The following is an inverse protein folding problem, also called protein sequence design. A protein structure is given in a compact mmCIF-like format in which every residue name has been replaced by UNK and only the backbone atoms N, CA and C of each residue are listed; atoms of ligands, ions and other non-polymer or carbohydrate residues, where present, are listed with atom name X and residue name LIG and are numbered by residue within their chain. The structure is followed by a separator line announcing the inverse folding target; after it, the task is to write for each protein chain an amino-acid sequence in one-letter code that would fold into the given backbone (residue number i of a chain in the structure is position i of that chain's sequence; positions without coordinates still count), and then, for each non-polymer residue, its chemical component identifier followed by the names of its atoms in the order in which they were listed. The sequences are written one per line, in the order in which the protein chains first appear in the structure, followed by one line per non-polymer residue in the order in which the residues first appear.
data_IF_217950133258
#
_entry.id   IF_217950133258
#
_cell.length_a   1.000
_cell.length_b   1.000
_cell.length_c   1.000
_cell.angle_alpha   90.00
_cell.angle_beta   90.00
_cell.angle_gamma   90.00
#
_symmetry.space_group_name_H-M   'P 1'
#
loop_
_entity.id
_entity.type
_entity.pdbx_description
1 polymer ?
#
# COMPACT_ATOMS: atom_id res chain seq x y z
N UNK A 1 -40.86 3.36 41.22
CA UNK A 1 -40.52 2.97 39.82
C UNK A 1 -40.46 3.80 38.96
N UNK A 2 -40.41 4.84 38.35
CA UNK A 2 -40.52 5.83 37.23
C UNK A 2 -40.53 5.02 35.88
N UNK A 3 -41.99 4.95 35.35
CA UNK A 3 -42.06 4.48 33.91
C UNK A 3 -41.34 5.54 33.24
N UNK A 4 -40.25 5.50 32.42
CA UNK A 4 -39.57 6.52 32.14
C UNK A 4 -40.61 6.59 30.43
N UNK A 5 -41.62 7.13 30.18
CA UNK A 5 -42.27 7.11 28.88
C UNK A 5 -41.22 7.37 27.71
N UNK A 6 -40.75 6.76 27.02
CA UNK A 6 -40.03 7.09 25.87
C UNK A 6 -41.04 8.33 24.61
N UNK A 7 -40.60 8.99 24.23
CA UNK A 7 -41.42 10.12 23.19
C UNK A 7 -41.27 9.10 21.82
N UNK A 8 -42.05 8.48 20.85
CA UNK A 8 -41.93 7.67 19.54
C UNK A 8 -41.11 8.45 18.65
N UNK A 9 -41.27 9.77 18.76
CA UNK A 9 -40.83 10.57 17.66
C UNK A 9 -39.16 11.10 17.99
N UNK A 10 -39.24 11.26 19.08
CA UNK A 10 -37.58 11.15 19.31
C UNK A 10 -36.81 10.09 19.26
N UNK A 11 -37.44 8.78 19.23
CA UNK A 11 -36.79 7.51 19.30
C UNK A 11 -36.71 7.37 17.63
N UNK A 12 -37.77 7.88 17.28
CA UNK A 12 -37.96 7.77 15.47
C UNK A 12 -37.14 8.90 14.97
N UNK A 13 -36.65 9.84 15.37
CA UNK A 13 -35.90 11.02 14.58
C UNK A 13 -33.99 9.85 14.97
N UNK A 14 -33.88 9.37 16.19
CA UNK A 14 -32.25 9.00 16.46
C UNK A 14 -32.21 7.92 15.57
N UNK A 15 -33.56 6.86 15.39
CA UNK A 15 -33.11 6.05 14.40
C UNK A 15 -32.80 6.54 13.09
N UNK A 16 -33.34 7.29 12.81
CA UNK A 16 -33.40 7.94 11.22
C UNK A 16 -31.52 8.55 11.18
N UNK A 17 -31.24 8.84 12.15
CA UNK A 17 -29.92 9.73 12.63
C UNK A 17 -29.24 8.50 12.31
N UNK A 18 -29.20 6.96 13.00
CA UNK A 18 -28.41 6.19 13.04
C UNK A 18 -28.34 5.31 11.33
N UNK A 19 -29.34 5.15 11.15
CA UNK A 19 -29.47 4.58 9.77
C UNK A 19 -28.69 5.31 8.57
N UNK A 20 -28.80 6.96 8.66
CA UNK A 20 -28.10 7.87 7.64
C UNK A 20 -27.01 7.69 8.32
N UNK A 21 -26.26 7.82 9.38
CA UNK A 21 -24.56 7.47 9.61
C UNK A 21 -24.21 6.46 8.57
N UNK A 22 -24.59 5.20 9.18
CA UNK A 22 -24.22 3.85 8.72
C UNK A 22 -24.31 3.90 6.84
N UNK A 23 -25.41 4.33 6.22
CA UNK A 23 -25.29 4.73 4.75
C UNK A 23 -24.09 5.67 4.30
N UNK A 24 -23.96 6.30 5.01
CA UNK A 24 -22.99 7.73 4.46
C UNK A 24 -21.39 6.86 5.12
N UNK A 25 -21.34 5.82 6.06
CA UNK A 25 -20.34 5.84 6.62
C UNK A 25 -19.73 4.24 4.73
N UNK A 26 -20.80 3.37 4.82
CA UNK A 26 -21.22 2.74 3.95
C UNK A 26 -20.77 3.22 2.44
N UNK A 27 -21.31 4.35 2.32
CA UNK A 27 -20.84 5.19 1.15
C UNK A 27 -19.60 5.83 0.43
N UNK A 28 -19.12 6.15 1.62
CA UNK A 28 -17.62 6.62 1.97
C UNK A 28 -16.70 5.42 1.89
N UNK A 29 -16.59 4.03 2.59
CA UNK A 29 -15.91 3.09 2.04
C UNK A 29 -16.06 2.46 0.73
N UNK A 30 -17.35 2.88 -0.33
CA UNK A 30 -17.03 2.34 -1.42
C UNK A 30 -16.24 3.44 -2.22
N UNK A 31 -16.63 5.10 -2.01
CA UNK A 31 -15.18 5.75 -2.73
C UNK A 31 -13.87 5.94 -1.96
N UNK A 32 -13.56 5.68 -1.01
CA UNK A 32 -12.21 4.86 -0.70
C UNK A 32 -11.91 3.66 -1.27
N UNK A 33 -12.80 2.33 -1.56
CA UNK A 33 -12.37 1.26 -2.33
C UNK A 33 -12.04 2.14 -4.02
N UNK A 34 -12.95 2.75 -4.42
CA UNK A 34 -13.16 3.07 -6.07
C UNK A 34 -11.35 3.99 -6.17
N UNK A 35 -11.54 4.61 -4.93
CA UNK A 35 -10.07 5.32 -5.07
C UNK A 35 -8.81 4.80 -5.56
N UNK A 36 -8.83 3.94 -3.87
CA UNK A 36 -7.65 2.72 -4.05
C UNK A 36 -7.38 1.90 -5.09
N UNK A 37 -8.63 1.21 -5.64
CA UNK A 37 -8.82 0.48 -7.24
C UNK A 37 -7.86 1.58 -8.39
N UNK A 38 -8.40 2.76 -8.27
CA UNK A 38 -7.82 4.00 -9.93
C UNK A 38 -6.28 4.18 -9.21
N UNK A 39 -6.12 3.93 -8.15
CA UNK A 39 -4.90 4.57 -7.64
C UNK A 39 -3.91 3.30 -7.82
N UNK A 40 -4.06 2.04 -7.39
CA UNK A 40 -3.81 1.15 -8.00
C UNK A 40 -3.51 0.59 -9.53
N UNK A 41 -4.55 0.88 -9.90
CA UNK A 41 -3.95 0.54 -11.54
C UNK A 41 -3.55 1.54 -12.28
N UNK A 42 -3.69 2.49 -11.50
CA UNK A 42 -2.76 3.87 -12.26
C UNK A 42 -1.09 3.24 -12.05
N UNK A 43 -0.81 2.60 -10.79
CA UNK A 43 0.41 2.42 -9.97
C UNK A 43 1.04 1.14 -11.33
N UNK A 44 0.23 0.35 -11.40
CA UNK A 44 0.52 -0.75 -12.40
C UNK A 44 0.86 -0.22 -13.84
N UNK A 45 -0.31 0.55 -14.77
CA UNK A 45 -0.25 0.88 -15.32
C UNK A 45 1.67 1.93 -15.26
N UNK A 46 1.71 2.71 -14.40
CA UNK A 46 3.39 3.60 -14.49
C UNK A 46 4.20 2.00 -14.35
N UNK A 47 4.07 1.07 -13.69
CA UNK A 47 4.72 0.12 -13.51
C UNK A 47 5.33 -0.61 -15.33
N UNK A 48 4.29 -1.43 -15.79
CA UNK A 48 4.10 -1.42 -17.14
C UNK A 48 4.90 -0.43 -17.95
N UNK A 49 4.71 1.13 -18.18
CA UNK A 49 5.68 1.54 -18.64
C UNK A 49 6.72 1.76 -18.70
N UNK A 50 6.97 2.19 -17.06
CA UNK A 50 8.81 2.16 -16.60
C UNK A 50 9.50 0.80 -17.09
N UNK A 51 8.60 -0.68 -16.95
CA UNK A 51 9.19 -1.66 -17.56
C UNK A 51 9.68 -1.97 -19.26
N UNK A 52 8.62 -1.25 -19.83
CA UNK A 52 8.97 -1.14 -21.42
C UNK A 52 9.90 0.08 -21.74
N UNK A 53 9.84 1.23 -20.66
CA UNK A 53 11.28 2.47 -20.87
C UNK A 53 12.33 1.83 -20.66
N UNK A 54 12.36 0.62 -19.83
CA UNK A 54 13.90 0.15 -19.49
C UNK A 54 14.29 -0.96 -20.72
N UNK A 55 13.50 -1.65 -20.98
CA UNK A 55 13.22 -2.95 -21.69
C UNK A 55 14.20 -2.04 -23.07
N UNK A 56 13.58 -1.20 -23.73
CA UNK A 56 14.03 -0.41 -24.50
C UNK A 56 15.59 -0.24 -24.39
N UNK A 57 15.18 0.91 -23.36
CA UNK A 57 17.14 1.47 -22.91
C UNK A 57 17.74 0.33 -23.30
N UNK A 58 17.50 -1.27 -22.41
CA UNK A 58 18.62 -1.93 -22.52
C UNK A 58 19.14 -2.14 -23.76
N UNK A 59 17.99 -2.95 -24.43
CA UNK A 59 18.35 -2.96 -25.98
C UNK A 59 18.80 -1.69 -26.41
N UNK A 60 18.64 -0.59 -26.31
CA UNK A 60 19.47 0.48 -27.27
C UNK A 60 20.71 0.28 -26.61
N UNK A 61 21.20 -0.26 -25.63
CA UNK A 61 22.45 0.02 -25.14
C UNK A 61 23.00 -1.33 -25.62
N UNK A 62 22.71 -2.55 -26.03
CA UNK A 62 22.87 -3.42 -26.86
C UNK A 62 23.25 -3.06 -28.24
N UNK A 63 22.43 -2.38 -28.74
CA UNK A 63 22.57 -2.00 -30.28
C UNK A 63 23.41 -0.76 -30.49
N UNK A 64 23.70 -0.02 -28.74
CA UNK A 64 25.08 0.61 -29.26
C UNK A 64 26.57 0.13 -29.00
N UNK A 65 26.44 -1.32 -28.94
CA UNK A 65 27.84 -2.23 -28.90
C UNK A 65 28.37 -2.26 -27.64
N UNK A 66 27.12 -2.11 -26.35
CA UNK A 66 27.29 -3.01 -24.88
C UNK A 66 27.53 -4.20 -24.83
N UNK A 67 28.14 -4.64 -24.10
CA UNK A 67 27.65 -6.46 -24.03
C UNK A 67 26.60 -6.36 -22.95
N UNK A 68 25.96 -7.26 -21.98
CA UNK A 68 25.28 -7.87 -21.35
C UNK A 68 26.46 -7.78 -19.66
N UNK A 69 27.18 -8.13 -20.02
CA UNK A 69 28.70 -8.21 -19.00
C UNK A 69 29.10 -6.47 -18.51
N UNK A 70 29.02 -5.90 -19.47
CA UNK A 70 29.92 -4.81 -19.81
C UNK A 70 28.80 -3.85 -18.40
N UNK A 71 27.31 -3.97 -18.80
CA UNK A 71 26.32 -3.15 -18.51
C UNK A 71 25.56 -4.01 -16.89
N UNK A 72 26.35 -4.84 -16.47
CA UNK A 72 26.30 -5.50 -14.81
C UNK A 72 27.57 -5.15 -14.38
N UNK A 73 28.42 -4.63 -15.28
CA UNK A 73 29.47 -4.39 -14.39
C UNK A 73 29.55 -3.10 -14.31
N UNK A 74 28.74 -2.54 -14.61
CA UNK A 74 28.68 -0.56 -14.11
C UNK A 74 27.60 -0.83 -13.13
N UNK A 75 27.12 -1.76 -13.05
CA UNK A 75 25.28 -1.73 -12.07
C UNK A 75 24.12 -1.95 -12.91
N UNK A 76 24.14 -1.88 -13.80
CA UNK A 76 23.11 -1.92 -15.05
C UNK A 76 22.43 -2.44 -14.77
N UNK A 77 21.09 -2.82 -14.63
CA UNK A 77 20.37 -4.39 -14.99
C UNK A 77 20.00 -4.68 -15.38
N UNK A 78 19.40 -6.01 -16.16
CA UNK A 78 18.77 -6.77 -17.03
C UNK A 78 16.83 -6.16 -16.59
N UNK A 79 16.51 -5.66 -17.48
CA UNK A 79 14.78 -5.58 -17.73
C UNK A 79 14.22 -7.24 -16.98
N UNK A 80 13.29 -7.15 -16.06
CA UNK A 80 13.30 -8.46 -15.01
C UNK A 80 13.69 -8.55 -13.97
N UNK A 81 15.04 -8.74 -13.94
CA UNK A 81 16.38 -8.61 -12.60
C UNK A 81 16.09 -7.84 -11.41
N UNK A 82 15.08 -8.63 -10.70
CA UNK A 82 14.93 -8.22 -9.41
C UNK A 82 16.20 -7.75 -8.42
N UNK A 83 16.17 -6.83 -8.00
CA UNK A 83 17.04 -6.59 -6.99
C UNK A 83 17.34 -7.68 -6.31
N UNK A 84 18.40 -8.32 -6.27
CA UNK A 84 19.25 -8.91 -5.54
C UNK A 84 18.49 -8.80 -3.64
N UNK A 85 17.67 -9.03 -3.33
CA UNK A 85 17.23 -9.13 -1.61
C UNK A 85 17.76 -8.90 -0.89
N UNK A 86 18.43 -7.49 -0.40
CA UNK A 86 19.20 -7.66 0.31
C UNK A 86 18.77 -8.16 1.92
N UNK A 87 19.88 -9.09 1.83
CA UNK A 87 19.45 -9.86 3.72
C UNK A 87 19.01 -9.09 4.92
N UNK A 88 17.93 -9.01 5.38
CA UNK A 88 18.52 -8.52 6.55
C UNK A 88 19.01 -8.93 7.58
N UNK A 89 20.33 -8.41 7.78
CA UNK A 89 20.73 -9.32 9.37
C UNK A 89 19.79 -9.28 10.08
N UNK A 90 18.88 -10.37 10.89
CA UNK A 90 18.35 -9.84 12.18
C UNK A 90 19.24 -9.39 13.18
N UNK A 91 19.23 -8.33 13.33
CA UNK A 91 19.71 -7.82 14.80
C UNK A 91 19.33 -8.60 16.18
N UNK A 92 20.34 -9.50 16.64
CA UNK A 92 19.79 -10.14 17.82
C UNK A 92 19.09 -8.87 19.48
N UNK A 93 18.03 -8.91 19.59
CA UNK A 93 17.62 -7.99 20.64
C UNK A 93 18.22 -8.40 21.65
N UNK A 94 19.16 -7.07 22.76
CA UNK A 94 19.74 -7.13 23.57
C UNK A 94 18.87 -7.73 24.69
N UNK A 95 19.26 -8.84 26.08
CA UNK A 95 17.88 -8.70 27.15
C UNK A 95 18.05 -7.53 27.59
N UNK A 96 16.97 -7.41 28.72
CA UNK A 96 16.03 -6.75 29.10
C UNK A 96 16.97 -6.56 30.32
N UNK A 97 17.80 -5.22 31.16
CA UNK A 97 18.02 -5.11 32.37
C UNK A 97 16.83 -5.53 33.23
N UNK A 98 17.45 -6.61 34.29
CA UNK A 98 16.76 -6.48 35.27
C UNK A 98 17.58 -5.24 36.71
N UNK A 99 16.85 -4.36 37.03
CA UNK A 99 17.12 -3.83 37.96
C UNK A 99 15.59 -3.13 38.70
N UNK A 100 15.15 -3.94 40.22
CA UNK A 100 14.62 -3.53 41.04
C UNK A 100 15.05 -3.82 42.25
N UNK A 101 16.09 -2.88 42.79
CA UNK A 101 16.68 -3.45 44.04
C UNK A 101 15.75 -2.21 45.30
N UNK A 102 15.61 -2.98 46.24
CA UNK A 102 15.01 -1.50 47.38
C UNK A 102 14.17 -1.77 48.26
#
# INVERSE_FOLDING_TARGET
MTDVQLDPQEAARKARAIIEAEQNARVRSVEELVSATNAFDAAEQAVKDAAAAHDKAWSAALAAGWTEKNLREIGARAPGQSAPRARKRRAAAAPPAQSIEG
#
